data_IF_688944089484
#
_entry.id   IF_688944089484
#
_cell.length_a   1.000
_cell.length_b   1.000
_cell.length_c   1.000
_cell.angle_alpha   90.00
_cell.angle_beta   90.00
_cell.angle_gamma   90.00
#
_symmetry.space_group_name_H-M   'P 1'
#
loop_
_entity.id
_entity.type
_entity.pdbx_description
1 polymer ?
#
# COMPACT_ATOMS: atom_id res chain seq x y z
N UNK A 1 -4.11 -17.04 -9.36
CA UNK A 1 -3.42 -16.42 -8.05
C UNK A 1 -3.80 -15.42 -7.53
N UNK A 2 -4.25 -15.38 -6.13
CA UNK A 2 -5.58 -14.62 -5.30
C UNK A 2 -4.47 -13.64 -4.54
N UNK A 3 -4.33 -12.72 -5.53
CA UNK A 3 -3.74 -11.51 -4.88
C UNK A 3 -4.51 -11.14 -3.85
N UNK A 4 -4.14 -10.57 -2.79
CA UNK A 4 -5.11 -10.19 -1.51
C UNK A 4 -6.27 -9.10 -2.05
N UNK A 5 -7.34 -9.58 -2.26
CA UNK A 5 -8.32 -8.93 -2.66
C UNK A 5 -8.76 -7.49 -2.32
N UNK A 6 -8.50 -6.99 -0.46
CA UNK A 6 -8.71 -6.25 0.17
C UNK A 6 -7.77 -5.53 0.29
N UNK A 7 -7.64 -4.03 0.23
CA UNK A 7 -6.90 -3.15 0.95
C UNK A 7 -6.70 -3.66 2.80
N UNK A 8 -5.42 -3.56 2.72
CA UNK A 8 -4.59 -4.12 4.13
C UNK A 8 -4.92 -3.57 4.90
N UNK A 9 -4.67 -2.09 4.91
CA UNK A 9 -5.03 -0.85 6.35
C UNK A 9 -6.57 -0.51 6.19
N UNK A 10 -7.74 -0.55 5.40
CA UNK A 10 -8.78 -0.83 5.85
C UNK A 10 -8.93 -2.49 6.34
N UNK A 11 -8.11 -3.25 6.32
CA UNK A 11 -8.62 -4.66 7.11
C UNK A 11 -8.53 -4.13 8.20
N UNK A 12 -7.47 -4.01 8.35
CA UNK A 12 -6.61 -3.56 9.99
C UNK A 12 -7.72 -2.09 10.71
N UNK A 13 -8.54 -1.39 9.96
CA UNK A 13 -9.75 -0.82 10.82
C UNK A 13 -10.96 -1.25 10.83
N UNK A 14 -11.09 -2.79 10.66
CA UNK A 14 -12.55 -3.33 10.38
C UNK A 14 -13.25 -3.24 9.41
N UNK A 15 -12.81 -2.40 7.96
CA UNK A 15 -13.02 -2.12 6.75
C UNK A 15 -12.72 -3.08 5.52
N UNK A 16 -13.95 -3.92 4.96
CA UNK A 16 -13.18 -4.62 3.97
C UNK A 16 -13.62 -3.84 2.39
N UNK A 17 -12.39 -3.59 2.07
CA UNK A 17 -11.98 -2.90 0.48
C UNK A 17 -11.70 -3.32 -0.12
N UNK A 18 -11.86 -3.26 -1.68
CA UNK A 18 -11.24 -4.02 -2.49
C UNK A 18 -10.04 -3.20 -2.69
N UNK A 19 -8.75 -3.87 -3.15
CA UNK A 19 -7.15 -3.23 -3.32
C UNK A 19 -7.48 -3.38 -4.90
N UNK A 20 -6.74 -1.93 -5.26
CA UNK A 20 -6.52 -1.97 -6.32
C UNK A 20 -5.39 -1.75 -7.06
N UNK A 21 -4.46 -1.28 -6.10
CA UNK A 21 -3.11 -0.87 -6.24
C UNK A 21 -2.49 -1.38 -5.01
N UNK A 22 -0.99 -1.39 -5.13
CA UNK A 22 0.28 -2.08 -4.74
C UNK A 22 1.13 -0.84 -4.46
N UNK A 23 1.72 -1.15 -3.30
CA UNK A 23 2.33 0.33 -2.86
C UNK A 23 3.76 -0.72 -2.56
N UNK A 24 5.00 0.07 -2.45
CA UNK A 24 5.72 -0.29 -1.92
C UNK A 24 6.01 0.37 -0.91
N UNK A 25 6.23 -0.14 0.41
CA UNK A 25 6.44 0.37 1.93
C UNK A 25 7.52 0.81 1.83
N UNK A 26 8.65 0.47 1.41
CA UNK A 26 9.99 1.25 1.25
C UNK A 26 10.38 1.35 0.06
N UNK A 27 10.61 2.61 -0.45
CA UNK A 27 10.78 3.04 -1.86
C UNK A 27 11.76 2.20 -2.48
N UNK A 28 12.07 2.07 -3.73
CA UNK A 28 12.81 1.02 -4.11
C UNK A 28 14.14 2.06 -4.45
N UNK A 29 13.93 3.56 -4.03
CA UNK A 29 14.80 4.71 -4.28
C UNK A 29 16.11 4.48 -2.96
N UNK A 30 15.07 4.29 -1.56
CA UNK A 30 15.88 3.77 -0.48
C UNK A 30 16.42 2.32 -0.56
N UNK A 31 16.11 1.69 -1.23
CA UNK A 31 16.63 0.14 -1.17
C UNK A 31 15.34 -0.99 -1.11
N UNK A 32 14.26 -0.11 -1.05
CA UNK A 32 13.15 -1.46 -1.09
C UNK A 32 13.16 -2.71 -2.56
N UNK A 33 12.46 -3.50 -2.33
CA UNK A 33 12.74 -4.47 -3.44
C UNK A 33 11.43 -4.96 -3.64
N UNK A 34 10.79 -5.33 -4.87
CA UNK A 34 9.57 -6.25 -5.28
C UNK A 34 9.02 -7.36 -4.63
N UNK A 35 9.71 -8.19 -3.63
CA UNK A 35 9.24 -9.04 -2.72
C UNK A 35 7.74 -8.56 -2.08
N UNK A 36 6.86 -9.88 -2.12
CA UNK A 36 5.89 -9.49 -1.33
C UNK A 36 5.80 -9.21 0.62
N UNK A 37 6.76 -8.98 1.18
CA UNK A 37 6.96 -8.48 2.33
C UNK A 37 6.67 -7.00 2.31
N UNK A 38 7.83 -5.96 0.85
CA UNK A 38 7.67 -4.91 0.82
C UNK A 38 6.44 -4.37 0.17
N UNK A 39 5.26 -5.46 -0.64
CA UNK A 39 4.39 -4.57 -1.33
C UNK A 39 3.21 -4.81 0.03
N UNK A 40 2.48 -3.35 -0.27
CA UNK A 40 1.06 -3.69 0.16
C UNK A 40 -0.05 -3.65 -0.91
N UNK A 41 -0.93 -4.15 -0.53
CA UNK A 41 -2.49 -4.16 -1.38
C UNK A 41 -3.37 -3.09 -0.93
N UNK A 42 -3.73 -1.98 -1.66
CA UNK A 42 -4.27 -0.84 -1.45
C UNK A 42 -5.70 -0.68 -2.17
N UNK A 43 -6.49 0.38 -1.89
CA UNK A 43 -7.13 1.29 -2.55
C UNK A 43 -6.86 2.21 -2.67
N UNK A 44 -7.25 3.02 -3.84
CA UNK A 44 -6.67 4.03 -4.27
C UNK A 44 -6.52 5.32 -2.99
N UNK A 45 -7.44 5.72 -2.37
CA UNK A 45 -7.83 6.18 -1.05
C UNK A 45 -6.72 6.00 -0.03
N UNK A 46 -6.45 4.92 0.25
CA UNK A 46 -5.72 4.60 0.95
C UNK A 46 -4.08 5.08 0.27
N UNK A 47 -4.03 4.79 -0.89
CA UNK A 47 -2.78 4.71 -1.53
C UNK A 47 -2.34 5.97 -1.15
N UNK A 48 -2.78 6.62 -2.10
CA UNK A 48 -2.88 8.77 -2.08
C UNK A 48 -2.68 8.91 -0.67
N UNK A 49 -3.72 8.77 0.47
CA UNK A 49 -2.87 9.32 1.67
C UNK A 49 -1.62 8.82 2.32
N UNK A 50 -0.96 7.66 1.78
CA UNK A 50 0.37 7.15 2.32
C UNK A 50 1.20 8.34 1.13
N UNK A 51 0.77 8.29 0.13
CA UNK A 51 1.99 9.40 -0.50
C UNK A 51 1.86 10.59 -0.22
N UNK A 52 0.36 11.37 0.10
CA UNK A 52 0.48 12.66 1.00
C UNK A 52 1.30 13.01 2.29
N UNK A 53 1.36 11.73 3.42
CA UNK A 53 1.70 11.72 4.21
C UNK A 53 3.63 11.23 3.89
N UNK A 54 3.96 10.54 3.21
CA UNK A 54 5.59 10.86 2.81
C UNK A 54 5.86 12.15 2.17
N UNK A 55 5.26 12.43 1.66
CA UNK A 55 5.06 14.28 1.01
C UNK A 55 5.49 14.98 2.57
N UNK A 56 6.41 14.93 3.37
CA UNK A 56 7.45 15.53 4.48
C UNK A 56 8.31 16.30 4.25
N UNK A 57 8.58 15.78 2.70
CA UNK A 57 10.15 16.62 2.29
C UNK A 57 10.02 16.71 0.91
N UNK A 58 9.84 18.31 0.34
CA UNK A 58 9.99 18.61 -0.60
C UNK A 58 11.29 19.57 -0.79
#
# INVERSE_FOLDING_TARGET
MAGHPLCECCKERGRYVLATLVHHIRPLADGGTHDTENLMSLCVSCHERIHQRGRGDQ
#
